data_IF_313566502568
#
_entry.id   IF_313566502568
#
_cell.length_a   1.000
_cell.length_b   1.000
_cell.length_c   1.000
_cell.angle_alpha   90.00
_cell.angle_beta   90.00
_cell.angle_gamma   90.00
#
_symmetry.space_group_name_H-M   'P 1'
#
loop_
_entity.id
_entity.type
_entity.pdbx_description
1 polymer ?
#
# COMPACT_ATOMS: atom_id res chain seq x y z
N UNK A 1 -3.77 21.48 13.17
CA UNK A 1 -4.57 20.76 14.32
C UNK A 1 -4.41 19.07 14.10
N UNK A 2 -4.34 18.55 15.37
CA UNK A 2 -3.94 17.23 15.35
C UNK A 2 -4.88 16.41 14.10
N UNK A 3 -4.04 15.97 13.81
CA UNK A 3 -4.64 14.02 13.13
C UNK A 3 -3.85 13.17 13.92
N UNK A 4 -3.99 12.89 14.92
CA UNK A 4 -3.85 12.08 15.75
C UNK A 4 -4.27 10.27 15.21
N UNK A 5 -3.33 9.34 15.08
CA UNK A 5 -3.70 8.02 14.76
C UNK A 5 -3.64 7.15 15.73
N UNK A 6 -5.15 6.20 15.45
CA UNK A 6 -5.32 5.26 17.21
C UNK A 6 -4.29 4.55 17.41
N UNK A 7 -3.22 4.21 16.49
CA UNK A 7 -2.54 3.29 16.10
C UNK A 7 -1.25 3.75 15.21
N UNK A 8 -0.03 3.05 15.94
CA UNK A 8 0.98 2.76 14.12
C UNK A 8 0.56 1.99 13.42
N UNK A 9 1.32 2.09 12.22
CA UNK A 9 1.17 1.14 10.91
C UNK A 9 2.38 0.05 11.40
N UNK A 10 1.64 -1.28 11.05
CA UNK A 10 2.31 -2.75 11.05
C UNK A 10 3.31 -2.53 9.91
N UNK A 11 2.98 -1.52 8.86
CA UNK A 11 3.77 -1.72 7.84
C UNK A 11 5.62 -0.73 8.41
N UNK A 12 6.49 -1.51 7.85
CA UNK A 12 7.77 -1.39 8.77
C UNK A 12 8.37 -0.36 7.51
N UNK A 13 9.00 0.43 7.72
CA UNK A 13 10.24 2.01 6.65
C UNK A 13 9.19 2.81 6.46
N UNK A 14 8.29 2.91 6.63
CA UNK A 14 6.99 3.68 5.99
C UNK A 14 6.32 4.98 7.11
N UNK A 15 5.88 6.10 7.22
CA UNK A 15 4.75 6.68 7.97
C UNK A 15 5.43 6.67 9.16
N UNK A 16 6.35 7.77 9.27
CA UNK A 16 6.98 8.36 10.24
C UNK A 16 6.03 9.36 10.65
N UNK A 17 6.07 9.50 12.34
CA UNK A 17 5.30 10.24 13.16
C UNK A 17 5.57 11.71 13.03
N UNK A 18 6.91 12.34 12.15
CA UNK A 18 6.67 13.60 12.07
C UNK A 18 7.25 13.84 10.54
N UNK A 19 7.00 15.08 10.09
CA UNK A 19 7.29 15.22 8.88
C UNK A 19 9.11 15.22 8.81
N UNK A 20 9.82 14.53 8.03
CA UNK A 20 11.07 14.88 8.04
C UNK A 20 11.40 15.91 6.94
N UNK A 21 12.30 16.73 7.22
CA UNK A 21 13.36 18.21 6.97
C UNK A 21 13.40 17.73 5.16
N UNK A 22 13.48 16.44 5.27
CA UNK A 22 14.03 16.01 3.48
C UNK A 22 12.67 16.08 2.74
N UNK A 23 11.36 15.56 3.17
CA UNK A 23 9.95 15.48 2.97
C UNK A 23 9.93 16.95 2.14
N UNK A 24 9.65 17.04 0.43
CA UNK A 24 9.34 18.29 -0.15
C UNK A 24 7.97 18.20 -1.10
N UNK A 25 7.12 18.55 0.26
CA UNK A 25 5.60 18.57 -0.30
C UNK A 25 4.88 18.72 -1.63
N UNK A 26 5.51 20.08 -2.48
CA UNK A 26 5.93 20.48 -3.37
C UNK A 26 5.67 19.46 -4.57
N UNK A 27 6.43 18.22 -4.39
CA UNK A 27 6.58 17.23 -5.30
C UNK A 27 5.88 16.51 -5.14
N UNK A 28 4.89 16.31 -4.19
CA UNK A 28 3.96 15.69 -4.37
C UNK A 28 2.38 15.91 -4.53
N UNK A 29 1.86 14.77 -5.74
CA UNK A 29 0.81 15.96 -6.35
C UNK A 29 -0.48 14.89 -5.80
N UNK A 30 -0.42 13.78 -5.23
CA UNK A 30 -1.47 13.12 -4.15
C UNK A 30 -0.75 12.34 -3.40
N UNK A 31 -1.60 12.11 -2.10
CA UNK A 31 -1.30 11.31 -1.10
C UNK A 31 -2.25 9.92 -1.14
N UNK A 32 -1.87 8.71 -0.42
CA UNK A 32 -3.01 7.76 -0.25
C UNK A 32 -3.06 6.86 1.16
N UNK A 33 -3.59 6.93 1.68
CA UNK A 33 -3.33 6.43 3.38
C UNK A 33 -4.03 4.78 2.82
N UNK A 34 -3.22 3.93 2.91
CA UNK A 34 -3.56 2.57 3.12
C UNK A 34 -3.80 1.42 4.01
N UNK A 35 -4.41 0.86 3.90
CA UNK A 35 -4.52 -0.47 5.40
C UNK A 35 -3.64 -1.03 5.48
N UNK A 36 -3.08 -1.69 6.20
CA UNK A 36 -2.01 -2.63 6.49
C UNK A 36 -2.19 -3.88 5.82
N UNK A 37 -3.73 -4.10 5.97
CA UNK A 37 -4.26 -5.10 5.61
C UNK A 37 -3.97 -5.58 4.04
N UNK A 38 -4.44 -4.25 2.82
CA UNK A 38 -4.37 -4.59 2.09
C UNK A 38 -3.11 -3.69 1.59
N UNK A 39 -2.39 -3.72 2.80
CA UNK A 39 -0.57 -3.60 2.25
C UNK A 39 0.20 -4.76 1.78
N UNK A 40 -0.29 -5.47 3.20
CA UNK A 40 0.41 -6.89 3.02
C UNK A 40 -0.18 -8.03 2.30
N UNK A 41 -1.64 -7.87 1.57
CA UNK A 41 -1.84 -8.60 0.99
C UNK A 41 -2.06 -8.22 -0.76
N UNK A 42 -0.93 -7.42 -0.85
CA UNK A 42 -0.70 -6.48 -2.01
C UNK A 42 1.01 -7.12 -2.18
N UNK A 43 1.69 -7.19 -0.37
CA UNK A 43 3.18 -7.72 -0.83
C UNK A 43 2.87 -8.96 -1.00
N UNK A 44 1.97 -10.20 -0.51
CA UNK A 44 1.73 -11.38 -0.74
C UNK A 44 1.51 -11.10 -2.43
N UNK A 45 0.91 -10.69 -3.07
CA UNK A 45 0.28 -10.81 -4.58
C UNK A 45 1.91 -10.43 -5.49
N UNK A 46 2.19 -9.37 -5.53
CA UNK A 46 3.76 -8.91 -5.60
C UNK A 46 4.58 -10.09 -5.52
N UNK A 47 4.67 -10.67 -4.47
CA UNK A 47 5.78 -11.77 -4.57
C UNK A 47 5.38 -12.96 -5.07
N UNK A 48 4.22 -13.28 -5.04
CA UNK A 48 3.73 -14.36 -6.04
C UNK A 48 4.29 -14.41 -7.67
N UNK A 49 3.79 -12.90 -8.33
CA UNK A 49 3.94 -12.82 -9.21
C UNK A 49 5.39 -12.27 -9.82
N UNK A 50 6.31 -12.29 -9.06
CA UNK A 50 7.95 -11.63 -9.08
C UNK A 50 8.49 -13.26 -8.77
N UNK A 51 7.93 -14.18 -8.16
CA UNK A 51 8.96 -15.63 -7.50
C UNK A 51 9.38 -14.98 -6.51
N UNK A 52 9.86 -14.45 -5.73
CA UNK A 52 10.58 -13.63 -4.77
C UNK A 52 9.97 -13.10 -3.70
N UNK A 53 10.41 -13.07 -2.59
CA UNK A 53 9.81 -11.90 -1.53
C UNK A 53 10.13 -10.28 -1.09
N UNK A 54 9.46 -9.68 -0.84
CA UNK A 54 9.17 -8.29 -0.77
C UNK A 54 8.59 -7.68 0.17
N UNK A 55 9.19 -6.56 0.67
CA UNK A 55 8.82 -6.06 2.16
C UNK A 55 6.97 -5.47 1.99
N UNK A 56 6.61 -5.39 3.12
CA UNK A 56 5.06 -4.72 3.08
C UNK A 56 4.74 -3.55 2.58
N UNK A 57 6.09 -2.78 2.62
CA UNK A 57 6.37 -0.89 2.23
C UNK A 57 6.24 -1.30 0.56
N UNK A 58 6.75 -2.13 -0.38
CA UNK A 58 6.27 -2.71 -1.93
C UNK A 58 4.67 -3.51 -1.89
N UNK A 59 4.55 -3.49 -1.05
CA UNK A 59 2.82 -3.42 -1.13
C UNK A 59 2.03 -2.58 -1.00
N UNK A 60 2.51 -1.50 0.13
CA UNK A 60 1.81 0.09 -0.02
C UNK A 60 2.00 0.74 -1.00
N UNK A 61 2.98 0.51 -1.88
CA UNK A 61 3.45 1.46 -3.44
C UNK A 61 2.36 0.52 -4.04
N UNK A 62 2.81 -0.76 -4.53
CA UNK A 62 1.58 -1.37 -5.34
C UNK A 62 0.02 -1.02 -5.07
N UNK A 63 -0.75 -0.90 -3.64
CA UNK A 63 -1.87 -0.39 -3.66
C UNK A 63 -2.07 0.91 -4.52
N UNK A 64 -1.13 1.93 -4.02
CA UNK A 64 -0.57 3.01 -4.83
C UNK A 64 -0.80 3.39 -6.41
N UNK A 65 -0.26 2.03 -6.87
CA UNK A 65 0.26 1.96 -8.31
C UNK A 65 -1.63 1.52 -8.40
N UNK A 66 -2.19 1.17 -8.30
CA UNK A 66 -3.76 0.20 -8.35
C UNK A 66 -4.76 1.77 -8.56
N UNK A 67 -4.44 2.76 -7.31
CA UNK A 67 -5.18 3.48 -7.06
C UNK A 67 -4.85 4.56 -8.20
N UNK A 68 -3.37 4.89 -8.78
CA UNK A 68 -3.14 5.61 -9.82
C UNK A 68 -3.88 5.25 -11.00
N UNK A 69 -3.75 3.91 -11.40
CA UNK A 69 -4.38 3.18 -12.17
C UNK A 69 -5.89 3.25 -12.55
N UNK A 70 -6.74 3.07 -11.85
CA UNK A 70 -7.79 3.52 -11.64
C UNK A 70 -8.62 5.18 -11.74
N UNK A 71 -7.64 5.50 -11.48
CA UNK A 71 -7.96 7.19 -11.52
C UNK A 71 -7.68 7.87 -13.15
N UNK A 72 -6.58 7.11 -13.29
CA UNK A 72 -5.90 7.15 -15.10
C UNK A 72 -7.22 6.69 -15.98
N UNK A 73 -7.80 5.54 -15.44
CA UNK A 73 -8.95 5.13 -16.16
C UNK A 73 -10.09 5.78 -16.22
N UNK A 74 -10.75 6.05 -14.96
CA UNK A 74 -11.28 6.98 -14.83
C UNK A 74 -11.16 8.11 -15.64
N UNK A 75 -10.19 9.01 -15.90
CA UNK A 75 -9.54 10.11 -16.35
C UNK A 75 -9.85 10.13 -17.68
N UNK A 76 -9.39 8.80 -18.19
CA UNK A 76 -9.09 8.82 -19.87
C UNK A 76 -7.82 8.64 -20.03
N UNK A 77 -6.66 8.69 -19.27
CA UNK A 77 -5.63 9.29 -19.39
C UNK A 77 -4.74 7.28 -19.66
N UNK A 78 -4.02 7.52 -20.62
CA UNK A 78 -3.32 6.08 -20.87
C UNK A 78 -1.50 6.58 -20.54
N UNK A 79 -0.75 5.50 -20.33
CA UNK A 79 0.50 5.86 -19.79
C UNK A 79 0.85 4.87 -18.94
N UNK A 80 2.43 4.51 -18.56
CA UNK A 80 2.87 3.92 -17.39
C UNK A 80 2.69 4.28 -16.09
N UNK A 81 2.71 3.45 -15.08
CA UNK A 81 3.33 3.71 -13.59
C UNK A 81 4.34 3.21 -13.33
N UNK A 82 4.91 3.83 -13.04
CA UNK A 82 6.37 3.59 -12.19
C UNK A 82 6.27 3.08 -10.76
N UNK A 83 6.54 2.27 -9.82
CA UNK A 83 7.17 2.11 -8.15
C UNK A 83 8.28 1.41 -8.01
N UNK A 84 8.25 1.59 -6.41
CA UNK A 84 9.65 1.17 -6.06
C UNK A 84 9.21 -0.14 -5.33
N UNK A 85 10.19 -1.01 -5.09
CA UNK A 85 10.53 -1.96 -4.26
C UNK A 85 11.42 -1.95 -3.50
N UNK A 86 10.78 -1.65 -2.04
CA UNK A 86 11.79 -0.96 -1.25
C UNK A 86 12.65 -2.07 -0.57
N UNK A 87 12.30 -3.26 -0.47
CA UNK A 87 13.10 -4.09 0.42
C UNK A 87 13.08 -5.48 0.55
N UNK A 88 13.77 -6.72 0.39
CA UNK A 88 13.57 -7.91 0.28
C UNK A 88 12.91 -8.76 1.55
N UNK A 89 12.27 -9.44 1.12
CA UNK A 89 10.96 -9.80 2.00
C UNK A 89 12.12 -10.91 3.47
N UNK A 90 12.56 -11.32 3.70
CA UNK A 90 13.75 -12.04 4.15
C UNK A 90 13.60 -11.89 5.26
N UNK A 91 14.00 -9.97 5.44
CA UNK A 91 13.79 -9.47 6.58
C UNK A 91 12.42 -9.39 8.19
N UNK A 92 11.21 -9.99 7.17
CA UNK A 92 10.03 -10.16 7.46
C UNK A 92 9.68 -11.29 7.98
N UNK A 93 10.42 -12.69 7.69
CA UNK A 93 9.86 -13.90 7.99
C UNK A 93 9.46 -14.13 9.22
N UNK A 94 9.60 -14.06 10.35
CA UNK A 94 9.07 -13.74 11.91
C UNK A 94 7.98 -12.75 11.87
N UNK A 95 7.26 -12.27 10.70
CA UNK A 95 6.23 -11.02 10.68
C UNK A 95 5.24 -11.51 9.85
N UNK A 96 5.38 -10.74 8.08
CA UNK A 96 4.79 -10.58 6.99
C UNK A 96 4.60 -11.77 6.24
N UNK A 97 5.38 -12.92 6.87
CA UNK A 97 5.57 -14.20 6.21
C UNK A 97 5.31 -15.19 7.17
N UNK A 98 4.68 -15.01 8.56
CA UNK A 98 4.36 -15.56 9.51
C UNK A 98 2.69 -15.93 9.56
N UNK A 99 2.21 -16.96 9.38
CA UNK A 99 0.56 -16.69 9.02
C UNK A 99 0.34 -16.46 10.87
N UNK A 100 1.00 -17.06 11.79
CA UNK A 100 0.27 -16.85 13.18
C UNK A 100 0.07 -15.40 13.59
N UNK A 101 1.48 -14.50 13.05
CA UNK A 101 1.40 -13.08 13.37
C UNK A 101 0.13 -12.50 12.65
N UNK A 102 -0.32 -12.51 11.86
CA UNK A 102 -1.62 -11.80 11.33
C UNK A 102 -2.96 -12.05 12.73
N UNK A 103 -2.45 -13.31 12.56
CA UNK A 103 -3.95 -14.13 13.78
C UNK A 103 -3.40 -13.00 15.52
N UNK A 104 -2.21 -12.84 15.92
CA UNK A 104 -1.76 -11.98 17.09
C UNK A 104 -1.97 -10.41 16.68
N UNK A 105 -2.20 -10.07 15.60
CA UNK A 105 -2.06 -8.33 15.10
C UNK A 105 -3.66 -8.64 13.96
N UNK A 106 -5.21 -9.01 14.39
CA UNK A 106 -6.18 -9.28 14.20
C UNK A 106 -6.15 -8.84 13.14
N UNK A 107 -5.90 -9.22 11.88
CA UNK A 107 -5.66 -8.90 10.11
C UNK A 107 -6.29 -9.81 9.97
N UNK A 108 -7.35 -9.06 9.27
CA UNK A 108 -8.50 -10.19 7.70
C UNK A 108 -7.43 -10.23 6.81
N UNK A 109 -6.83 -11.55 6.51
CA UNK A 109 -5.88 -11.87 5.45
C UNK A 109 -6.79 -12.02 4.40
N UNK A 110 -8.33 -12.75 4.81
CA UNK A 110 -9.03 -13.20 3.19
C UNK A 110 -9.64 -12.43 2.75
N UNK A 111 -10.38 -11.25 3.58
CA UNK A 111 -11.12 -10.15 3.44
C UNK A 111 -10.07 -9.45 2.02
N UNK A 112 -8.56 -8.99 3.10
CA UNK A 112 -7.82 -8.24 2.26
C UNK A 112 -7.26 -8.65 0.56
N UNK A 113 -7.46 -10.16 0.71
CA UNK A 113 -6.76 -10.94 -0.54
C UNK A 113 -7.98 -11.03 -1.52
N UNK A 114 -9.06 -11.56 -0.65
CA UNK A 114 -10.09 -11.10 -1.77
C UNK A 114 -10.46 -9.41 -2.21
N UNK A 115 -10.20 -8.33 -1.83
CA UNK A 115 -10.57 -7.00 -2.27
C UNK A 115 -9.11 -6.55 -2.96
N UNK A 116 -7.54 -7.40 -2.87
CA UNK A 116 -6.94 -7.33 -3.64
C UNK A 116 -7.13 -7.76 -5.23
N UNK A 117 -7.75 -9.21 -4.94
CA UNK A 117 -7.82 -10.05 -6.62
C UNK A 117 -8.87 -9.27 -7.17
N UNK A 118 -9.75 -8.68 -6.75
CA UNK A 118 -10.73 -7.73 -7.69
C UNK A 118 -9.90 -5.91 -8.06
N UNK A 119 -9.31 -5.98 -7.11
CA UNK A 119 -8.90 -4.69 -7.70
C UNK A 119 -7.83 -5.11 -9.14
N UNK A 120 -6.73 -6.48 -8.89
CA UNK A 120 -6.24 -6.57 -9.66
C UNK A 120 -7.23 -7.00 -11.08
N UNK A 121 -8.15 -7.76 -10.80
CA UNK A 121 -8.77 -7.68 -11.90
C UNK A 121 -9.80 -6.95 -12.64
N UNK A 122 -9.35 -5.24 -11.82
CA UNK A 122 -10.13 -4.16 -12.69
C UNK A 122 -11.15 -3.63 -11.72
N UNK A 123 -11.60 -4.04 -10.53
CA UNK A 123 -12.96 -3.96 -10.06
C UNK A 123 -12.90 -2.98 -9.24
N UNK A 124 -11.56 -2.07 -9.06
CA UNK A 124 -11.37 -1.29 -8.10
C UNK A 124 -11.03 -1.53 -7.06
N UNK A 125 -10.80 -0.31 -5.97
CA UNK A 125 -9.97 -0.72 -4.93
C UNK A 125 -11.43 -0.25 -3.81
N UNK A 126 -10.97 -0.82 -2.72
CA UNK A 126 -11.84 -0.13 -1.54
C UNK A 126 -12.22 1.62 -1.43
N UNK A 127 -12.56 2.11 -0.79
CA UNK A 127 -12.56 3.68 -0.64
C UNK A 127 -11.62 3.80 0.15
N UNK A 128 -10.06 4.50 0.10
CA UNK A 128 -8.98 4.51 0.23
C UNK A 128 -9.11 6.17 0.86
N UNK A 129 -8.99 6.92 1.81
CA UNK A 129 -8.39 8.08 2.20
C UNK A 129 -8.02 8.85 1.24
N UNK A 130 -7.90 9.77 0.82
CA UNK A 130 -6.83 10.11 -0.31
C UNK A 130 -6.72 11.79 -0.76
N UNK A 131 -5.93 12.25 -0.47
CA UNK A 131 -5.72 14.14 -0.42
C UNK A 131 -5.08 13.81 -1.55
N UNK A 132 -5.44 15.26 -2.53
CA UNK A 132 -4.97 15.15 -3.81
C UNK A 132 -4.70 17.02 -3.77
N UNK A 133 -3.17 17.44 -4.22
CA UNK A 133 -3.25 19.16 -4.47
C UNK A 133 -3.96 20.17 -6.17
N UNK A 134 -4.77 18.73 -6.44
CA UNK A 134 -6.07 19.12 -7.59
C UNK A 134 -7.09 18.20 -7.12
N UNK A 135 -8.33 19.14 -7.47
CA UNK A 135 -9.45 18.72 -7.58
C UNK A 135 -9.73 17.79 -8.65
N UNK A 136 -9.04 16.48 -8.40
CA UNK A 136 -8.99 15.58 -9.80
C UNK A 136 -10.49 15.24 -9.69
#
# INVERSE_FOLDING_TARGET
RGRTCSGGSRVEGIGRPRVESSFIPTCVDAMVKVPDALSLAAMRHVSRQLGRRVGGSTGTNFIGVLQAAQWMREAGHQGSIVSILCDAGERYAQSYYDPAWYVRQGIDVDGADAQLAAAVAGQGLPKLPWCSLEAL
#
